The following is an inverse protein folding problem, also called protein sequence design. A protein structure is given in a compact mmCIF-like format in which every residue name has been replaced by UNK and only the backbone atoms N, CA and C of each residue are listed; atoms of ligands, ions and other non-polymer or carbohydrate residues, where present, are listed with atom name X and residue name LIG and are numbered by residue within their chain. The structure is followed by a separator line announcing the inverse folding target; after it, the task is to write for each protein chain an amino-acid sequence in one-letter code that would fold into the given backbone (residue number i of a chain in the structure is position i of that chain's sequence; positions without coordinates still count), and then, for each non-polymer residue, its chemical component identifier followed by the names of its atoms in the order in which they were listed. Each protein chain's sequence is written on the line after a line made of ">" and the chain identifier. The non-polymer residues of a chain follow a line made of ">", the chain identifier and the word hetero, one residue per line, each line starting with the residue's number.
data_IF_060190346419
#
_entry.id   IF_060190346419
#
_cell.length_a   1.000
_cell.length_b   1.000
_cell.length_c   1.000
_cell.angle_alpha   90.00
_cell.angle_beta   90.00
_cell.angle_gamma   90.00
#
_symmetry.space_group_name_H-M   'P 1'
#
loop_
_entity.id
_entity.type
_entity.pdbx_description
1 polymer ?
#
# COMPACT_ATOMS: atom_id res chain seq x y z
N UNK A 1 -27.15 -45.90 5.59
CA UNK A 1 -26.38 -44.78 6.04
C UNK A 1 -25.28 -44.71 6.52
N UNK A 2 -24.13 -44.50 5.45
CA UNK A 2 -22.80 -44.38 6.09
C UNK A 2 -22.29 -42.98 4.96
N UNK A 3 -22.90 -41.98 5.85
CA UNK A 3 -22.06 -40.36 4.78
C UNK A 3 -22.59 -39.39 5.92
N UNK A 4 -22.06 -38.61 6.21
CA UNK A 4 -20.43 -38.15 6.19
C UNK A 4 -20.20 -37.70 7.58
N UNK A 5 -19.18 -38.80 8.34
CA UNK A 5 -18.55 -38.09 9.41
C UNK A 5 -17.18 -37.86 9.03
N UNK A 6 -17.08 -36.58 8.07
CA UNK A 6 -15.96 -35.39 8.21
C UNK A 6 -15.52 -35.43 9.60
N UNK A 7 -14.86 -35.99 9.92
CA UNK A 7 -14.88 -36.28 11.53
C UNK A 7 -15.22 -35.02 12.28
N UNK A 8 -16.01 -34.43 13.21
CA UNK A 8 -15.72 -33.36 14.34
C UNK A 8 -14.55 -32.76 14.78
N UNK A 9 -13.82 -33.80 15.21
CA UNK A 9 -12.11 -34.21 15.69
C UNK A 9 -11.56 -33.10 14.11
N UNK A 10 -11.47 -33.83 13.32
CA UNK A 10 -11.04 -33.35 11.72
C UNK A 10 -11.29 -31.47 11.60
N UNK A 11 -12.65 -31.46 11.58
CA UNK A 11 -12.97 -29.81 11.93
C UNK A 11 -12.55 -29.16 12.64
N UNK A 12 -12.31 -29.40 14.25
CA UNK A 12 -11.36 -28.78 15.72
C UNK A 12 -10.09 -28.88 14.99
N UNK A 13 -9.34 -30.11 14.79
CA UNK A 13 -8.10 -29.80 14.50
C UNK A 13 -7.49 -29.24 13.11
N UNK A 14 -8.96 -28.75 12.20
CA UNK A 14 -8.01 -27.72 11.43
C UNK A 14 -8.54 -26.25 11.63
N UNK A 15 -9.38 -26.27 12.70
CA UNK A 15 -9.34 -24.96 13.59
C UNK A 15 -8.36 -24.50 14.09
N UNK A 16 -7.57 -25.51 15.02
CA UNK A 16 -6.16 -25.24 15.57
C UNK A 16 -5.33 -24.56 14.82
N UNK A 17 -4.72 -25.03 13.91
CA UNK A 17 -4.09 -24.72 12.76
C UNK A 17 -4.48 -23.37 11.71
N UNK A 18 -5.49 -22.87 12.46
CA UNK A 18 -5.92 -21.37 11.55
C UNK A 18 -5.42 -20.53 12.87
N UNK A 19 -5.86 -20.67 13.90
CA UNK A 19 -5.58 -19.95 15.27
C UNK A 19 -4.13 -19.73 15.50
N UNK A 20 -3.46 -20.52 14.93
CA UNK A 20 -1.88 -20.60 15.16
C UNK A 20 -1.20 -19.49 13.70
N UNK A 21 -1.84 -19.71 12.75
CA UNK A 21 -1.53 -18.74 11.43
C UNK A 21 -2.24 -17.52 11.85
N UNK A 22 -3.23 -17.18 12.15
CA UNK A 22 -3.58 -15.65 12.85
C UNK A 22 -2.41 -14.98 14.20
N UNK A 23 -2.06 -16.32 14.95
CA UNK A 23 -1.47 -15.42 16.13
C UNK A 23 0.00 -15.27 15.74
N UNK A 24 0.79 -15.69 14.44
CA UNK A 24 1.97 -15.59 14.09
C UNK A 24 2.00 -14.20 13.13
N UNK A 25 0.78 -14.13 12.12
CA UNK A 25 0.65 -13.00 11.65
C UNK A 25 0.59 -11.88 12.81
N UNK A 26 -0.54 -12.14 14.02
CA UNK A 26 -0.37 -10.96 14.66
C UNK A 26 1.05 -10.35 15.31
N UNK A 27 1.97 -11.41 15.80
CA UNK A 27 2.80 -11.18 16.55
C UNK A 27 4.02 -10.71 15.55
N UNK A 28 4.09 -10.83 14.48
CA UNK A 28 5.15 -10.28 13.07
C UNK A 28 4.27 -8.79 13.04
N UNK A 29 2.66 -8.78 13.25
CA UNK A 29 2.30 -6.89 12.82
C UNK A 29 2.64 -5.66 13.62
N UNK A 30 2.61 -6.97 15.00
CA UNK A 30 3.23 -5.83 16.36
C UNK A 30 4.54 -5.92 16.27
N UNK A 31 5.26 -6.92 15.88
CA UNK A 31 6.92 -6.42 15.50
C UNK A 31 7.35 -5.43 14.78
N UNK A 32 6.51 -5.22 13.91
CA UNK A 32 6.63 -4.52 12.53
C UNK A 32 5.95 -2.83 13.08
N UNK A 33 5.81 -2.60 13.95
CA UNK A 33 5.56 -1.33 14.97
C UNK A 33 6.72 -0.69 14.75
N UNK A 34 8.05 -1.53 15.58
CA UNK A 34 9.14 -0.98 16.06
C UNK A 34 9.85 -1.41 14.66
N UNK A 35 9.95 -2.57 14.34
CA UNK A 35 11.15 -3.27 13.54
C UNK A 35 9.84 -3.14 12.07
N UNK A 36 10.16 -2.34 11.22
CA UNK A 36 9.37 -2.77 9.73
C UNK A 36 9.59 -3.83 8.66
N UNK A 37 10.89 -4.16 8.95
CA UNK A 37 11.50 -4.69 8.17
C UNK A 37 11.06 -6.38 8.71
N UNK A 38 10.33 -6.23 9.55
CA UNK A 38 9.49 -7.73 10.12
C UNK A 38 8.71 -8.17 8.85
N UNK A 39 8.01 -7.03 8.21
CA UNK A 39 6.79 -7.18 7.49
C UNK A 39 6.96 -7.99 5.90
N UNK A 40 8.58 -7.63 6.02
CA UNK A 40 9.30 -8.49 4.89
C UNK A 40 9.45 -9.97 4.83
N UNK A 41 9.31 -10.70 6.11
CA UNK A 41 9.09 -12.09 6.36
C UNK A 41 8.11 -12.22 5.88
N UNK A 42 6.84 -12.08 5.68
CA UNK A 42 5.30 -12.19 4.86
C UNK A 42 5.15 -12.17 3.93
N UNK A 43 4.93 -13.87 3.47
CA UNK A 43 4.27 -13.73 1.96
C UNK A 43 2.35 -13.67 2.34
N UNK A 44 2.03 -12.47 2.33
CA UNK A 44 0.36 -11.80 2.61
C UNK A 44 -0.56 -12.62 1.54
N UNK A 45 -0.40 -13.08 0.54
CA UNK A 45 -0.72 -14.03 -0.38
C UNK A 45 -0.95 -15.22 -0.45
N UNK A 46 0.44 -15.96 -0.35
CA UNK A 46 0.48 -17.28 0.03
C UNK A 46 -0.58 -17.71 1.38
N UNK A 47 -0.35 -16.59 2.87
CA UNK A 47 -1.05 -16.63 4.01
C UNK A 47 -2.30 -16.72 3.81
N UNK A 48 -2.90 -15.87 3.34
CA UNK A 48 -4.60 -15.54 2.88
C UNK A 48 -4.90 -16.53 1.82
N UNK A 49 -4.18 -17.42 1.16
CA UNK A 49 -4.53 -18.64 0.04
C UNK A 49 -4.68 -19.76 1.28
N UNK A 50 -3.64 -19.92 2.20
CA UNK A 50 -3.48 -21.14 2.89
C UNK A 50 -4.73 -21.12 3.86
N UNK A 51 -5.15 -19.79 4.80
CA UNK A 51 -5.65 -19.60 5.56
C UNK A 51 -7.45 -20.02 5.16
N UNK A 52 -7.60 -19.43 3.84
CA UNK A 52 -8.86 -19.50 2.68
C UNK A 52 -9.39 -20.93 2.83
N UNK A 53 -8.38 -21.71 2.58
CA UNK A 53 -8.39 -23.41 2.02
C UNK A 53 -8.67 -23.96 3.13
N UNK A 54 -7.92 -23.40 4.37
CA UNK A 54 -7.91 -24.21 5.54
C UNK A 54 -9.38 -24.30 6.42
N UNK A 55 -9.92 -23.02 6.08
CA UNK A 55 -10.95 -22.42 6.92
C UNK A 55 -12.51 -23.36 6.02
N UNK A 56 -11.81 -23.86 5.16
CA UNK A 56 -13.24 -24.43 4.31
C UNK A 56 -14.50 -23.63 3.54
N UNK A 57 -13.88 -22.25 3.55
CA UNK A 57 -14.49 -21.22 2.51
C UNK A 57 -14.73 -21.28 1.11
N UNK A 58 -15.98 -21.33 0.27
CA UNK A 58 -15.82 -21.38 -1.06
C UNK A 58 -15.01 -20.96 -1.58
N UNK A 59 -14.15 -21.28 -2.54
CA UNK A 59 -13.22 -20.92 -3.61
C UNK A 59 -13.35 -19.41 -4.54
N UNK A 60 -14.59 -19.57 -4.62
CA UNK A 60 -15.22 -17.88 -5.29
C UNK A 60 -14.95 -16.92 -4.50
N UNK A 61 -15.15 -16.67 -3.20
CA UNK A 61 -14.65 -15.76 -2.30
C UNK A 61 -13.17 -15.09 -2.69
N UNK A 62 -12.10 -15.80 -3.15
CA UNK A 62 -10.98 -15.58 -4.00
C UNK A 62 -10.82 -15.17 -4.73
N UNK A 63 -10.75 -13.62 -5.04
CA UNK A 63 -10.14 -13.35 -6.61
C UNK A 63 -9.26 -13.89 -7.16
N UNK A 64 -9.55 -13.59 -8.85
CA UNK A 64 -8.58 -14.23 -9.76
C UNK A 64 -7.32 -13.62 -9.72
N UNK A 65 -6.20 -14.15 -9.54
CA UNK A 65 -4.62 -14.11 -9.64
C UNK A 65 -4.96 -12.25 -10.33
N UNK A 66 -5.00 -13.06 -11.29
CA UNK A 66 -5.04 -11.74 -12.65
C UNK A 66 -5.89 -10.63 -12.33
N UNK A 67 -6.79 -10.81 -11.79
CA UNK A 67 -7.66 -9.49 -11.41
C UNK A 67 -7.32 -8.74 -9.95
N UNK A 68 -6.34 -9.17 -9.27
CA UNK A 68 -6.18 -8.95 -8.14
C UNK A 68 -4.65 -8.13 -8.27
N UNK A 69 -3.78 -8.63 -9.17
CA UNK A 69 -2.54 -8.00 -9.95
C UNK A 69 -2.95 -6.92 -10.57
N UNK A 70 -4.04 -6.67 -11.83
CA UNK A 70 -4.47 -5.64 -12.79
C UNK A 70 -5.03 -4.74 -10.90
N UNK A 71 -5.26 -5.09 -10.60
CA UNK A 71 -5.94 -3.89 -9.23
C UNK A 71 -4.46 -3.05 -8.67
N UNK A 72 -3.94 -4.01 -8.31
CA UNK A 72 -1.96 -3.67 -7.85
C UNK A 72 -1.78 -2.69 -8.69
N UNK A 73 -1.44 -2.89 -10.11
CA UNK A 73 -1.07 -2.07 -11.03
C UNK A 73 -1.76 -0.86 -10.89
N UNK A 74 -3.16 -0.85 -11.31
CA UNK A 74 -3.68 0.20 -11.02
C UNK A 74 -4.04 1.49 -9.97
N UNK A 75 -3.29 0.56 -8.59
CA UNK A 75 -3.47 1.27 -7.53
C UNK A 75 -2.07 2.15 -7.67
N UNK A 76 -0.82 1.24 -8.06
CA UNK A 76 0.40 1.92 -8.33
C UNK A 76 0.13 2.95 -9.41
N UNK A 77 -0.40 3.17 -10.13
CA UNK A 77 -0.50 4.22 -11.45
C UNK A 77 -1.15 5.38 -10.81
N UNK A 78 -2.37 4.78 -10.03
CA UNK A 78 -2.87 6.24 -8.90
C UNK A 78 -1.99 6.97 -7.95
N UNK A 79 -1.28 5.86 -7.14
CA UNK A 79 -0.43 6.61 -6.54
C UNK A 79 0.84 7.52 -7.30
N UNK A 80 1.49 7.28 -8.06
CA UNK A 80 1.81 7.69 -9.14
C UNK A 80 1.67 9.04 -9.40
N UNK A 81 0.58 9.00 -10.10
CA UNK A 81 -0.09 10.22 -10.84
C UNK A 81 -0.57 11.10 -9.75
N UNK A 82 -1.11 11.11 -8.32
CA UNK A 82 -1.07 11.47 -7.25
C UNK A 82 -0.01 12.36 -6.65
N UNK A 83 1.21 11.36 -6.35
CA UNK A 83 2.78 12.19 -6.46
C UNK A 83 2.98 13.10 -7.49
N UNK A 84 2.58 12.99 -8.48
CA UNK A 84 2.93 14.21 -9.73
C UNK A 84 1.91 15.23 -9.54
N UNK A 85 0.44 15.09 -9.14
CA UNK A 85 -0.20 15.84 -9.10
C UNK A 85 -0.25 16.73 -7.48
N UNK A 86 0.41 16.52 -6.79
CA UNK A 86 0.67 17.03 -5.51
C UNK A 86 2.44 18.08 -5.60
N UNK A 87 2.66 17.52 -6.79
CA UNK A 87 4.23 18.22 -7.06
C UNK A 87 3.93 19.29 -7.95
N UNK A 88 2.90 19.31 -8.87
CA UNK A 88 2.61 20.01 -9.95
C UNK A 88 2.47 21.58 -9.34
N UNK A 89 1.66 21.99 -8.22
CA UNK A 89 1.26 23.23 -7.53
C UNK A 89 2.88 23.75 -7.05
N UNK A 90 3.56 23.11 -6.78
CA UNK A 90 4.77 23.77 -5.98
C UNK A 90 5.69 23.83 -7.30
N UNK A 91 5.75 23.36 -7.93
CA UNK A 91 6.49 23.65 -9.48
C UNK A 91 5.77 25.01 -10.43
N UNK A 92 4.43 25.01 -10.59
CA UNK A 92 3.80 26.56 -10.44
C UNK A 92 4.19 27.74 -10.31
N UNK A 93 4.09 27.28 -8.60
CA UNK A 93 4.51 28.77 -7.93
C UNK A 93 5.42 28.38 -8.16
N UNK A 94 6.81 27.71 -7.39
CA UNK A 94 8.25 27.49 -7.84
C UNK A 94 8.32 28.81 -9.47
N UNK A 95 7.92 28.11 -10.72
CA UNK A 95 7.85 28.84 -11.93
C UNK A 95 7.24 30.30 -12.09
N UNK A 96 6.23 30.59 -11.59
CA UNK A 96 5.88 31.61 -11.62
C UNK A 96 6.51 32.77 -10.36
N UNK A 97 7.23 32.63 -9.37
CA UNK A 97 7.71 33.52 -8.46
C UNK A 97 9.77 33.25 -9.32
N UNK A 98 9.99 32.20 -10.29
CA UNK A 98 10.93 32.04 -11.15
C UNK A 98 11.04 33.47 -11.99
N UNK A 99 9.56 33.08 -12.66
CA UNK A 99 9.36 34.37 -13.92
C UNK A 99 8.80 35.35 -12.90
N UNK A 100 8.63 35.73 -11.76
CA UNK A 100 8.55 37.20 -11.23
C UNK A 100 10.02 37.72 -11.28
N UNK A 101 10.98 36.64 -10.52
CA UNK A 101 12.17 37.52 -10.20
C UNK A 101 12.93 37.53 -11.26
N UNK A 102 12.64 36.95 -12.14
CA UNK A 102 13.62 37.00 -14.12
C UNK A 102 12.94 38.54 -14.18
N UNK A 103 11.46 38.77 -14.26
CA UNK A 103 11.40 39.80 -15.04
C UNK A 103 11.28 41.39 -14.12
N UNK A 104 11.97 40.76 -12.90
CA UNK A 104 12.16 41.93 -11.92
C UNK A 104 13.72 42.24 -12.10
N UNK A 105 14.69 41.68 -12.10
CA UNK A 105 16.21 41.64 -12.52
C UNK A 105 16.36 41.64 -14.33
N UNK A 106 15.84 41.23 -14.85
CA UNK A 106 15.57 41.86 -16.69
C UNK A 106 15.41 43.39 -17.17
N UNK A 107 13.92 43.76 -15.78
CA UNK A 107 13.45 45.19 -15.42
C UNK A 107 14.02 46.08 -14.89
N UNK A 108 15.49 45.70 -14.21
CA UNK A 108 15.56 46.58 -12.98
C UNK A 108 17.35 46.77 -13.46
N UNK A 109 17.62 48.01 -13.81
CA UNK A 109 18.32 48.96 -13.53
C UNK A 109 17.26 50.25 -12.24
N UNK A 110 16.50 49.57 -11.58
CA UNK A 110 15.90 50.35 -10.88
C UNK A 110 15.43 49.83 -9.59
N UNK A 111 15.85 48.69 -9.00
CA UNK A 111 15.74 48.24 -7.44
C UNK A 111 16.62 48.64 -6.48
N UNK A 112 18.50 48.28 -6.99
CA UNK A 112 19.08 48.46 -6.03
C UNK A 112 19.79 50.19 -6.00
N UNK A 113 19.29 50.73 -7.56
CA UNK A 113 19.15 52.37 -7.67
C UNK A 113 18.16 53.33 -6.82
N UNK A 114 16.84 52.91 -6.34
CA UNK A 114 15.61 53.16 -5.73
C UNK A 114 16.29 53.30 -4.49
N UNK A 115 16.99 52.29 -3.70
CA UNK A 115 17.17 51.88 -2.30
C UNK A 115 18.44 52.63 -1.77
N UNK A 116 19.37 53.31 -2.88
CA UNK A 116 20.96 53.94 -2.71
C UNK A 116 20.46 55.38 -3.59
N UNK A 117 19.28 55.78 -3.72
CA UNK A 117 19.12 57.07 -3.80
C UNK A 117 17.81 57.63 -3.42
#
# INVERSE_FOLDING_TARGET
>A
MKTDFVSVLTQAQRMLGIGQTERAVSFVGNLAASFPEAADNLDTDAIVKDYWDRSGAPATGLRDPKVRDAIRQSRAQQQQAEQMAAMMPAAKDGADAARLLSEADTGSGSLLERLVG
#
